data_IF_345470644015
#
_entry.id   IF_345470644015
#
_cell.length_a   1.000
_cell.length_b   1.000
_cell.length_c   1.000
_cell.angle_alpha   90.00
_cell.angle_beta   90.00
_cell.angle_gamma   90.00
#
_symmetry.space_group_name_H-M   'P 1'
#
loop_
_entity.id
_entity.type
_entity.pdbx_description
1 polymer ?
#
# COMPACT_ATOMS: atom_id res chain seq x y z
N UNK A 1 -38.00 -37.16 -3.85
CA UNK A 1 -36.81 -35.77 -3.01
C UNK A 1 -35.34 -36.06 -3.99
N UNK A 2 -34.95 -35.26 -4.19
CA UNK A 2 -33.62 -35.19 -4.18
C UNK A 2 -33.15 -34.07 -3.66
N UNK A 3 -32.11 -34.43 -2.81
CA UNK A 3 -30.96 -33.71 -2.16
C UNK A 3 -30.29 -32.49 -2.66
N UNK A 4 -29.99 -31.38 -2.54
CA UNK A 4 -29.45 -30.01 -3.15
C UNK A 4 -27.99 -30.21 -3.08
N UNK A 5 -27.21 -30.03 -4.18
CA UNK A 5 -25.76 -29.87 -4.13
C UNK A 5 -25.10 -28.57 -3.64
N UNK A 6 -25.47 -27.93 -2.80
CA UNK A 6 -25.15 -27.08 -2.15
C UNK A 6 -23.90 -27.19 -0.93
N UNK A 7 -24.24 -28.43 -0.38
CA UNK A 7 -23.05 -29.01 0.88
C UNK A 7 -22.20 -29.23 0.60
N UNK A 8 -22.00 -29.73 -1.11
CA UNK A 8 -20.89 -30.24 -1.04
C UNK A 8 -19.58 -29.04 -1.52
N UNK A 9 -20.01 -27.93 -1.87
CA UNK A 9 -19.34 -26.89 -1.82
C UNK A 9 -18.88 -26.22 -1.24
N UNK A 10 -19.30 -26.15 -0.16
CA UNK A 10 -18.78 -25.54 1.61
C UNK A 10 -17.88 -26.89 2.31
N UNK A 11 -18.00 -28.05 1.84
CA UNK A 11 -17.32 -28.69 2.50
C UNK A 11 -15.81 -29.20 1.28
N UNK A 12 -15.80 -28.90 0.39
CA UNK A 12 -14.67 -28.45 -0.58
C UNK A 12 -14.10 -27.63 -0.13
N UNK A 13 -14.70 -26.39 0.02
CA UNK A 13 -14.17 -25.78 0.37
C UNK A 13 -12.78 -24.83 1.58
N UNK A 14 -13.89 -25.95 2.54
CA UNK A 14 -13.25 -25.98 4.00
C UNK A 14 -12.50 -27.24 3.99
N UNK A 15 -12.09 -28.16 2.92
CA UNK A 15 -11.05 -29.50 3.31
C UNK A 15 -9.93 -28.68 2.34
N UNK A 16 -9.93 -27.50 1.51
CA UNK A 16 -9.03 -26.97 0.83
C UNK A 16 -8.53 -26.19 1.93
N UNK A 17 -9.55 -25.41 2.21
CA UNK A 17 -8.91 -23.99 3.47
C UNK A 17 -7.93 -25.44 4.84
N UNK A 18 -7.93 -26.03 5.03
CA UNK A 18 -7.23 -26.71 6.13
C UNK A 18 -5.95 -27.30 5.28
N UNK A 19 -5.32 -27.16 4.03
CA UNK A 19 -4.29 -27.85 3.73
C UNK A 19 -3.64 -26.05 3.12
N UNK A 20 -3.79 -24.91 3.58
CA UNK A 20 -3.01 -23.93 3.25
C UNK A 20 -2.16 -23.90 3.98
N UNK A 21 -0.98 -24.21 3.55
CA UNK A 21 0.17 -23.66 4.47
C UNK A 21 0.74 -22.12 4.30
N UNK A 22 1.81 -21.85 4.41
CA UNK A 22 2.24 -20.60 4.58
C UNK A 22 2.85 -20.45 3.02
N UNK A 23 3.63 -21.23 2.34
CA UNK A 23 3.91 -21.19 1.34
C UNK A 23 2.60 -21.04 0.27
N UNK A 24 1.40 -21.62 0.26
CA UNK A 24 0.35 -21.47 -0.50
C UNK A 24 -0.05 -20.49 -0.46
N UNK A 25 -0.13 -20.17 0.89
CA UNK A 25 -1.08 -18.31 1.00
C UNK A 25 0.16 -17.43 1.01
N UNK A 26 0.77 -17.83 1.28
CA UNK A 26 2.06 -16.38 0.07
C UNK A 26 1.78 -16.50 -1.29
N UNK A 27 1.75 -17.86 -1.82
CA UNK A 27 1.36 -18.14 -3.50
C UNK A 27 0.48 -17.17 -3.26
N UNK A 28 -0.63 -17.57 -3.02
CA UNK A 28 -2.26 -16.94 -3.40
C UNK A 28 -2.07 -15.86 -3.43
N UNK A 29 -2.00 -15.05 -2.01
CA UNK A 29 -1.29 -13.42 -1.99
C UNK A 29 -0.68 -12.45 -3.07
N UNK A 30 0.38 -13.11 -3.34
CA UNK A 30 1.29 -12.42 -4.37
C UNK A 30 1.16 -12.80 -5.88
N UNK A 31 0.22 -13.75 -6.11
CA UNK A 31 -0.02 -14.36 -7.55
C UNK A 31 -1.54 -13.37 -8.10
N UNK A 32 -2.17 -13.45 -6.99
CA UNK A 32 -3.38 -11.74 -7.02
C UNK A 32 -2.88 -10.77 -6.99
N UNK A 33 -1.69 -10.18 -7.02
CA UNK A 33 -1.24 -9.33 -7.17
C UNK A 33 -0.52 -8.63 -8.22
N UNK A 34 0.09 -10.17 -8.72
CA UNK A 34 0.54 -10.08 -10.28
C UNK A 34 -0.19 -9.54 -11.26
N UNK A 35 -1.24 -10.33 -11.28
CA UNK A 35 -2.82 -10.52 -11.74
C UNK A 35 -3.29 -9.68 -11.69
N UNK A 36 -3.50 -8.33 -10.79
CA UNK A 36 -4.00 -7.10 -10.55
C UNK A 36 -3.18 -6.44 -11.44
N UNK A 37 -1.97 -6.16 -11.38
CA UNK A 37 -1.15 -5.27 -12.23
C UNK A 37 -1.69 -5.78 -13.38
N UNK A 38 -1.12 -6.99 -13.96
CA UNK A 38 -1.75 -7.33 -15.44
C UNK A 38 -3.21 -6.87 -16.09
N UNK A 39 -4.02 -6.96 -15.05
CA UNK A 39 -5.31 -6.25 -15.66
C UNK A 39 -5.42 -5.03 -16.04
N UNK A 40 -4.97 -4.15 -15.10
CA UNK A 40 -4.82 -2.68 -14.59
C UNK A 40 -3.98 -1.84 -15.87
N UNK A 41 -3.06 -2.90 -16.11
CA UNK A 41 -1.85 -2.29 -17.65
C UNK A 41 -2.46 -1.61 -18.69
N UNK A 42 -3.80 -2.31 -19.27
CA UNK A 42 -4.04 -1.60 -20.40
C UNK A 42 -4.50 -0.59 -20.19
N UNK A 43 -5.55 -0.07 -19.40
CA UNK A 43 -6.07 1.18 -18.54
C UNK A 43 -5.34 2.29 -18.17
N UNK A 44 -4.09 1.93 -17.61
CA UNK A 44 -3.29 2.62 -16.69
C UNK A 44 -2.26 3.13 -18.15
N UNK A 45 -1.94 2.31 -19.22
CA UNK A 45 -1.44 2.82 -20.51
C UNK A 45 -2.18 3.77 -21.14
N UNK A 46 -3.58 3.73 -20.79
CA UNK A 46 -4.67 4.77 -21.99
C UNK A 46 -4.64 6.17 -20.89
N UNK A 47 -3.69 6.10 -19.68
CA UNK A 47 -3.91 7.65 -18.86
C UNK A 47 -5.25 7.57 -17.65
N UNK A 48 -5.72 6.25 -17.38
CA UNK A 48 -6.74 5.97 -16.56
C UNK A 48 -5.96 6.14 -15.31
N UNK A 49 -6.10 6.97 -14.33
CA UNK A 49 -5.67 7.29 -12.86
C UNK A 49 -6.15 6.34 -11.92
N UNK A 50 -7.69 5.68 -11.43
CA UNK A 50 -7.71 4.92 -11.48
C UNK A 50 -6.81 3.40 -11.70
N UNK A 51 -6.55 2.94 -12.73
CA UNK A 51 -5.85 1.79 -12.94
C UNK A 51 -4.54 2.16 -12.52
N UNK A 52 -3.99 3.10 -12.65
CA UNK A 52 -2.75 3.71 -11.82
C UNK A 52 -2.64 3.50 -10.58
N UNK A 53 -3.45 3.72 -10.19
CA UNK A 53 -3.66 3.69 -8.34
C UNK A 53 -3.89 1.89 -7.72
N UNK A 54 -4.73 1.24 -8.95
CA UNK A 54 -4.39 0.21 -8.71
C UNK A 54 -3.37 -1.13 -8.51
N UNK A 55 -2.93 -0.36 -9.61
CA UNK A 55 -1.19 -1.19 -9.87
C UNK A 55 -0.67 -0.52 -8.95
N UNK A 56 -0.58 0.69 -8.14
CA UNK A 56 0.15 0.93 -6.93
C UNK A 56 -0.04 -0.03 -5.98
N UNK A 57 -1.44 -0.11 -5.97
CA UNK A 57 -2.18 -0.99 -4.44
C UNK A 57 -1.53 -2.33 -4.35
N UNK A 58 -1.86 -2.97 -5.74
CA UNK A 58 -1.12 -4.11 -6.01
C UNK A 58 0.46 -4.58 -5.81
N UNK A 59 1.03 -3.66 -5.96
CA UNK A 59 2.59 -3.53 -5.64
C UNK A 59 2.50 -3.63 -4.30
N UNK A 60 2.37 -2.66 -3.70
CA UNK A 60 1.97 -2.41 -1.81
C UNK A 60 1.58 -3.32 -1.31
N UNK A 61 0.74 -4.36 -1.96
CA UNK A 61 0.14 -5.43 -0.96
C UNK A 61 1.15 -6.52 -1.15
N UNK A 62 2.13 -6.80 -2.69
CA UNK A 62 2.93 -7.93 -3.01
C UNK A 62 3.88 -7.28 -2.01
N UNK A 63 4.39 -6.55 -1.76
CA UNK A 63 5.97 -6.00 -1.11
C UNK A 63 5.25 -6.36 0.36
N UNK A 64 4.32 -6.10 0.87
CA UNK A 64 3.87 -5.99 2.61
C UNK A 64 3.43 -8.13 2.32
N UNK A 65 3.04 -8.77 1.82
CA UNK A 65 3.31 -10.08 1.48
C UNK A 65 4.65 -10.62 2.14
N UNK A 66 5.64 -10.32 0.90
CA UNK A 66 7.00 -10.59 1.30
C UNK A 66 7.62 -10.56 2.33
N UNK A 67 7.40 -9.32 2.73
CA UNK A 67 7.60 -8.48 3.75
C UNK A 67 7.39 -9.23 5.13
N UNK A 68 6.03 -9.82 5.33
CA UNK A 68 5.18 -11.12 6.36
C UNK A 68 5.90 -12.11 6.15
N UNK A 69 6.38 -12.59 5.29
CA UNK A 69 6.61 -13.85 5.11
C UNK A 69 8.17 -13.60 4.39
N UNK A 70 9.08 -12.62 4.84
CA UNK A 70 10.27 -12.61 5.01
C UNK A 70 11.32 -14.16 5.21
N UNK A 71 11.35 -14.48 6.44
CA UNK A 71 12.09 -15.86 7.24
C UNK A 71 12.30 -16.93 6.09
N UNK A 72 10.41 -16.74 5.38
CA UNK A 72 10.32 -17.86 4.39
C UNK A 72 11.03 -17.92 2.92
N UNK A 73 10.71 -16.35 2.48
CA UNK A 73 10.57 -16.50 1.27
C UNK A 73 11.78 -15.65 0.80
N UNK A 74 12.09 -14.81 1.46
CA UNK A 74 13.50 -13.98 1.07
C UNK A 74 14.44 -14.68 0.53
N UNK A 75 15.19 -14.53 -0.90
CA UNK A 75 16.35 -15.20 -1.46
C UNK A 75 17.35 -14.31 -2.38
N UNK A 76 18.02 -14.54 -2.61
CA UNK A 76 18.76 -13.63 -3.58
C UNK A 76 18.12 -13.36 -4.76
N UNK A 77 17.06 -14.23 -5.30
CA UNK A 77 16.55 -13.62 -6.70
C UNK A 77 15.31 -12.51 -6.00
N UNK A 78 14.53 -12.81 -4.68
CA UNK A 78 13.81 -11.27 -4.21
C UNK A 78 14.79 -9.89 -4.10
N UNK A 79 15.81 -10.64 -4.05
CA UNK A 79 17.09 -9.25 -3.58
C UNK A 79 17.00 -8.50 -4.79
N UNK A 80 16.86 -9.37 -6.08
CA UNK A 80 17.07 -8.48 -7.27
C UNK A 80 15.93 -8.43 -7.85
N UNK A 81 14.52 -9.13 -8.26
CA UNK A 81 13.53 -8.65 -8.55
C UNK A 81 13.29 -7.18 -7.15
N UNK A 82 13.30 -7.28 -6.23
CA UNK A 82 12.94 -5.97 -5.00
C UNK A 82 13.55 -4.74 -5.86
N UNK A 83 14.50 -4.75 -6.71
CA UNK A 83 15.43 -3.33 -7.19
C UNK A 83 14.37 -3.23 -8.73
N UNK A 84 13.88 -4.23 -9.03
CA UNK A 84 13.05 -3.62 -10.45
C UNK A 84 11.89 -3.35 -9.83
N UNK A 85 11.10 -4.07 -9.26
CA UNK A 85 9.78 -3.43 -8.65
C UNK A 85 10.10 -2.11 -7.94
N UNK A 86 11.58 -1.36 -7.42
CA UNK A 86 11.65 -0.27 -6.81
C UNK A 86 11.84 0.35 -8.63
N UNK A 87 12.44 0.35 -8.85
CA UNK A 87 12.24 1.03 -10.36
C UNK A 87 11.00 1.42 -11.23
N UNK A 88 9.68 0.23 -11.35
CA UNK A 88 8.71 0.57 -11.39
C UNK A 88 7.79 1.13 -10.71
N UNK A 89 8.26 0.77 -9.23
CA UNK A 89 7.08 1.88 -8.63
C UNK A 89 7.45 3.44 -8.79
N UNK A 90 8.66 3.90 -9.27
CA UNK A 90 9.01 5.17 -8.85
C UNK A 90 8.25 6.19 -10.30
N UNK A 91 7.70 5.60 -11.83
CA UNK A 91 6.96 6.55 -12.19
C UNK A 91 5.63 6.32 -11.86
N UNK A 92 5.52 4.69 -11.36
CA UNK A 92 3.98 4.52 -10.86
C UNK A 92 3.49 5.77 -9.97
N UNK A 93 5.10 5.96 -8.70
CA UNK A 93 4.78 7.05 -7.59
C UNK A 93 4.45 8.26 -8.47
N UNK A 94 5.38 8.79 -9.37
CA UNK A 94 5.35 9.92 -9.65
C UNK A 94 3.95 10.23 -10.44
N UNK A 95 3.78 10.19 -11.07
CA UNK A 95 2.07 10.20 -11.37
C UNK A 95 1.00 9.81 -10.80
N UNK A 96 0.78 8.70 -9.97
CA UNK A 96 -0.07 8.92 -8.50
C UNK A 96 0.13 10.33 -8.02
N UNK A 97 1.35 10.73 -7.62
CA UNK A 97 1.30 11.90 -6.53
C UNK A 97 1.24 13.03 -7.29
N UNK A 98 1.59 13.17 -8.46
CA UNK A 98 0.67 14.23 -9.43
C UNK A 98 -1.01 14.49 -9.38
N UNK A 99 -1.38 13.24 -9.85
CA UNK A 99 -3.07 13.24 -10.26
C UNK A 99 -3.53 13.32 -8.11
N UNK A 100 -3.19 12.68 -7.10
CA UNK A 100 -3.58 13.46 -5.98
C UNK A 100 -3.33 14.85 -5.94
N UNK A 101 -1.92 15.75 -6.28
CA UNK A 101 -2.29 17.35 -5.94
C UNK A 101 -2.90 17.84 -6.67
N UNK A 102 -3.19 16.97 -8.30
CA UNK A 102 -4.34 17.85 -8.84
C UNK A 102 -5.58 17.94 -8.40
N UNK A 103 -6.13 16.38 -8.13
CA UNK A 103 -7.32 16.50 -7.66
C UNK A 103 -7.27 17.35 -6.16
N UNK A 104 -6.32 17.78 -5.58
CA UNK A 104 -6.37 18.35 -3.93
C UNK A 104 -6.92 19.96 -4.50
N UNK A 105 -6.17 20.52 -5.83
CA UNK A 105 -5.96 21.70 -6.37
C UNK A 105 -7.25 21.85 -6.40
N UNK A 106 -8.33 20.88 -7.20
CA UNK A 106 -9.29 21.02 -7.57
C UNK A 106 -10.58 21.12 -6.27
N UNK A 107 -10.06 21.05 -5.51
CA UNK A 107 -11.45 21.20 -4.14
C UNK A 107 -11.27 22.67 -3.95
N UNK A 108 -12.89 22.72 -3.47
CA UNK A 108 -13.59 23.91 -3.72
C UNK A 108 -12.59 25.12 -2.65
N UNK A 109 -12.18 24.53 -1.64
CA UNK A 109 -11.30 25.75 -0.48
C UNK A 109 -10.00 25.94 -1.96
N UNK A 110 -9.46 25.33 -2.49
CA UNK A 110 -8.19 25.60 -3.17
C UNK A 110 -8.51 26.16 -4.69
N UNK A 111 -9.28 25.94 -5.35
CA UNK A 111 -9.76 25.80 -6.86
C UNK A 111 -9.29 26.96 -7.15
N UNK A 112 -9.88 28.46 -6.92
CA UNK A 112 -9.69 29.67 -7.56
C UNK A 112 -7.80 29.87 -7.36
N UNK A 113 -7.64 30.03 -6.01
CA UNK A 113 -6.11 30.05 -5.98
C UNK A 113 -5.30 29.26 -6.48
N UNK A 114 -5.64 27.80 -6.61
CA UNK A 114 -4.79 26.81 -7.78
C UNK A 114 -4.58 27.15 -9.47
N UNK A 115 -5.62 27.51 -9.80
CA UNK A 115 -5.82 27.98 -10.94
C UNK A 115 -5.26 29.27 -11.14
N UNK A 116 -5.15 30.31 -10.42
CA UNK A 116 -4.30 31.63 -10.72
C UNK A 116 -2.86 31.47 -10.56
N UNK A 117 -2.05 30.15 -9.45
CA UNK A 117 -1.04 30.23 -9.11
C UNK A 117 0.00 29.33 -9.14
N UNK A 118 -0.91 28.27 -9.75
CA UNK A 118 -0.15 27.02 -10.46
C UNK A 118 -0.52 26.28 -11.20
N UNK A 119 -1.52 26.16 -11.39
CA UNK A 119 -2.78 25.75 -12.69
C UNK A 119 -2.02 24.77 -14.18
N UNK A 120 -1.11 25.32 -14.00
CA UNK A 120 -0.48 25.35 -15.63
C UNK A 120 0.57 24.47 -15.35
N UNK A 121 1.25 24.74 -14.34
CA UNK A 121 2.55 24.11 -14.29
C UNK A 121 1.84 22.63 -13.18
N UNK A 122 0.58 22.11 -12.83
CA UNK A 122 0.25 21.22 -11.95
C UNK A 122 0.13 19.99 -13.61
N UNK A 123 -0.43 20.65 -14.49
CA UNK A 123 -1.12 19.84 -15.62
C UNK A 123 0.32 19.86 -16.22
N UNK A 124 1.22 20.28 -17.00
CA UNK A 124 2.22 20.18 -17.75
C UNK A 124 2.77 18.89 -16.62
N UNK A 125 3.04 19.06 -14.89
CA UNK A 125 3.71 18.13 -14.69
C UNK A 125 2.89 16.36 -14.56
N UNK A 126 1.60 16.64 -14.51
CA UNK A 126 0.62 15.49 -14.89
C UNK A 126 1.13 14.66 -15.67
N UNK A 127 1.09 15.37 -16.98
CA UNK A 127 1.39 14.81 -18.49
C UNK A 127 2.40 14.34 -18.76
N UNK A 128 3.53 15.26 -17.82
CA UNK A 128 4.99 14.55 -18.12
C UNK A 128 5.52 13.24 -17.10
N UNK A 129 4.92 13.54 -16.01
CA UNK A 129 4.62 12.22 -15.31
C UNK A 129 3.84 10.87 -16.04
N UNK A 130 2.55 10.88 -16.60
CA UNK A 130 2.05 10.07 -17.33
C UNK A 130 3.03 9.27 -18.10
N UNK A 131 3.44 10.55 -19.37
CA UNK A 131 4.10 9.80 -20.28
C UNK A 131 5.21 9.42 -19.70
N UNK A 132 6.36 9.59 -18.58
CA UNK A 132 7.62 8.70 -18.20
C UNK A 132 6.46 7.59 -17.38
N UNK A 133 5.08 7.21 -17.05
CA UNK A 133 4.89 6.02 -16.87
C UNK A 133 4.45 5.06 -17.86
N UNK A 134 3.69 5.83 -18.52
CA UNK A 134 3.52 5.09 -20.09
C UNK A 134 4.58 3.78 -20.88
N UNK A 135 5.82 4.89 -20.69
CA UNK A 135 6.56 4.55 -21.67
C UNK A 135 7.38 3.15 -20.54
N UNK A 136 7.34 3.53 -19.37
CA UNK A 136 7.58 2.41 -18.46
C UNK A 136 7.17 0.89 -18.92
N UNK A 137 5.63 1.21 -18.47
CA UNK A 137 4.75 0.63 -18.76
C UNK A 137 4.65 -0.37 -19.64
N UNK A 138 5.21 -0.05 -21.40
CA UNK A 138 5.15 -0.63 -22.15
C UNK A 138 6.27 -1.12 -22.60
N UNK A 139 7.69 -1.18 -21.69
CA UNK A 139 9.00 -1.48 -22.00
C UNK A 139 8.94 -3.33 -21.92
N UNK A 140 9.79 -3.48 -22.51
CA UNK A 140 10.26 -5.11 -22.01
C UNK A 140 10.67 -5.81 -21.12
N UNK A 141 11.30 -4.46 -20.08
CA UNK A 141 11.61 -4.36 -18.91
C UNK A 141 10.29 -4.66 -18.29
N UNK A 142 9.51 -3.93 -17.99
CA UNK A 142 8.18 -4.26 -17.19
C UNK A 142 7.58 -5.87 -17.53
N UNK A 143 7.50 -5.84 -18.73
CA UNK A 143 7.49 -7.45 -19.05
C UNK A 143 8.25 -8.79 -18.33
N UNK A 144 9.70 -8.54 -19.04
CA UNK A 144 10.29 -9.09 -18.04
C UNK A 144 10.07 -9.44 -16.36
N UNK A 145 10.00 -7.98 -15.78
CA UNK A 145 9.62 -8.47 -14.70
C UNK A 145 8.78 -8.92 -14.04
N UNK A 146 7.08 -8.65 -14.63
CA UNK A 146 5.90 -9.70 -14.16
C UNK A 146 6.50 -10.96 -14.29
N UNK A 147 6.92 -11.53 -15.69
CA UNK A 147 7.10 -12.85 -15.80
C UNK A 147 8.05 -13.59 -14.82
N UNK A 148 9.39 -12.56 -14.95
CA UNK A 148 10.15 -13.43 -13.88
C UNK A 148 9.98 -13.11 -11.68
N UNK A 149 9.08 -12.43 -11.67
CA UNK A 149 8.20 -12.38 -9.96
C UNK A 149 6.52 -13.25 -10.52
N UNK A 150 6.73 -13.64 -11.44
CA UNK A 150 5.26 -14.78 -11.31
C UNK A 150 6.26 -15.89 -11.36
N UNK A 151 7.24 -16.37 -11.81
CA UNK A 151 8.10 -17.31 -11.37
C UNK A 151 8.32 -17.99 -10.53
N UNK A 152 9.32 -16.55 -9.92
CA UNK A 152 10.06 -16.56 -9.02
C UNK A 152 8.85 -16.94 -7.56
N UNK A 153 7.86 -16.33 -7.61
CA UNK A 153 6.24 -16.29 -6.52
C UNK A 153 6.19 -17.96 -6.92
N UNK A 154 6.32 -18.87 -7.96
CA UNK A 154 5.67 -20.57 -8.43
C UNK A 154 6.65 -21.20 -7.88
N UNK A 155 8.21 -21.04 -8.32
CA UNK A 155 9.21 -21.87 -8.50
C UNK A 155 10.31 -21.19 -8.09
N UNK A 156 10.45 -20.25 -7.37
CA UNK A 156 11.61 -19.82 -6.35
C UNK A 156 12.60 -20.62 -5.59
N UNK A 157 13.74 -20.87 -5.47
CA UNK A 157 14.48 -21.66 -4.18
C UNK A 157 14.15 -21.79 -3.02
N UNK A 158 13.28 -20.66 -2.67
CA UNK A 158 13.04 -20.45 -1.53
C UNK A 158 11.71 -21.39 -1.12
N UNK A 159 10.70 -22.06 -2.44
CA UNK A 159 10.24 -23.22 -2.03
C UNK A 159 10.61 -23.98 -1.52
N UNK A 160 11.64 -24.78 -2.09
CA UNK A 160 12.18 -26.24 -2.20
C UNK A 160 13.18 -26.17 -0.36
N UNK A 161 13.31 -24.55 -0.41
CA UNK A 161 13.91 -24.75 1.19
C UNK A 161 12.70 -24.80 2.22
N UNK A 162 11.83 -24.45 2.13
CA UNK A 162 10.24 -24.13 2.58
C UNK A 162 10.17 -25.92 2.90
N UNK A 163 9.83 -26.87 1.69
CA UNK A 163 9.60 -27.92 1.63
C UNK A 163 10.32 -28.29 2.12
N UNK A 164 11.88 -28.15 2.55
CA UNK A 164 13.12 -28.93 3.12
C UNK A 164 12.62 -28.84 4.58
N UNK A 165 11.86 -27.91 5.37
CA UNK A 165 12.04 -27.85 7.04
C UNK A 165 10.90 -28.48 7.28
N UNK A 166 11.63 -29.29 8.45
CA UNK A 166 10.64 -30.52 9.26
C UNK A 166 9.56 -29.92 10.35
N UNK A 167 10.17 -28.83 10.47
CA UNK A 167 9.17 -27.79 11.76
C UNK A 167 8.60 -26.37 10.76
N UNK A 168 7.83 -26.65 9.89
CA UNK A 168 6.87 -25.61 9.31
C UNK A 168 5.73 -25.79 10.19
N UNK A 169 6.08 -24.31 10.91
CA UNK A 169 4.46 -23.78 12.25
C UNK A 169 3.22 -23.73 11.01
N UNK A 170 2.11 -24.33 11.57
CA UNK A 170 0.93 -23.78 10.97
C UNK A 170 0.82 -22.41 11.20
N UNK A 171 0.42 -22.56 9.63
CA UNK A 171 -0.12 -21.13 9.18
C UNK A 171 -0.37 -20.38 10.13
N UNK A 172 -1.44 -20.61 10.58
CA UNK A 172 -2.67 -19.62 11.58
C UNK A 172 -1.33 -19.06 13.18
N UNK A 173 -0.90 -20.02 13.61
CA UNK A 173 0.11 -19.38 14.33
C UNK A 173 1.37 -18.64 13.95
N UNK A 174 1.63 -19.22 12.45
CA UNK A 174 3.01 -17.78 12.33
C UNK A 174 2.47 -16.66 12.00
N UNK A 175 1.18 -16.24 11.23
CA UNK A 175 0.49 -15.47 11.00
C UNK A 175 -0.39 -14.38 12.18
N UNK A 176 -0.73 -15.27 13.17
CA UNK A 176 -0.73 -14.52 14.44
C UNK A 176 0.62 -13.95 14.97
N UNK A 177 1.23 -14.57 15.07
CA UNK A 177 2.88 -14.14 15.70
C UNK A 177 3.37 -13.36 15.07
N UNK A 178 3.53 -13.00 13.87
CA UNK A 178 3.83 -12.30 12.79
C UNK A 178 3.17 -10.58 12.53
N UNK A 179 1.70 -10.88 12.66
CA UNK A 179 0.51 -10.09 13.21
C UNK A 179 0.76 -9.38 14.44
N UNK A 180 0.85 -9.65 15.41
CA UNK A 180 1.57 -9.37 16.91
C UNK A 180 2.74 -8.16 16.59
N UNK A 181 3.63 -9.21 16.26
CA UNK A 181 5.34 -8.42 15.56
C UNK A 181 4.78 -7.25 15.49
N UNK A 182 4.29 -6.96 14.20
CA UNK A 182 3.72 -6.08 13.34
C UNK A 182 3.18 -5.05 14.09
N UNK A 183 1.72 -5.17 14.64
CA UNK A 183 1.23 -4.33 15.67
C UNK A 183 1.99 -3.76 16.85
N UNK A 184 2.59 -4.49 17.67
CA UNK A 184 3.40 -4.15 18.34
C UNK A 184 4.20 -2.75 17.92
N UNK A 185 5.41 -3.36 17.00
CA UNK A 185 6.06 -2.10 15.79
C UNK A 185 5.08 -0.91 15.80
N UNK A 186 4.20 -1.00 15.72
CA UNK A 186 3.34 -0.16 14.53
C UNK A 186 2.74 0.46 16.05
N UNK A 187 2.25 0.37 17.19
CA UNK A 187 1.92 0.80 18.50
C UNK A 187 3.41 1.90 19.03
N UNK A 188 3.93 0.66 19.07
CA UNK A 188 5.54 1.47 20.06
C UNK A 188 5.72 2.87 18.94
N UNK A 189 5.78 3.17 17.50
CA UNK A 189 6.44 3.99 16.67
C UNK A 189 5.31 4.93 16.70
N UNK A 190 3.93 4.93 16.89
CA UNK A 190 2.95 5.52 17.02
C UNK A 190 3.34 6.35 18.81
N UNK A 191 3.59 5.75 19.47
CA UNK A 191 3.63 6.58 20.93
C UNK A 191 3.92 8.16 20.95
N UNK A 192 4.71 8.63 20.16
CA UNK A 192 4.57 10.14 19.92
C UNK A 192 4.51 10.45 19.24
N UNK A 193 3.03 10.63 18.46
CA UNK A 193 2.62 11.07 17.19
C UNK A 193 3.02 12.39 17.00
N UNK A 194 1.85 13.58 18.16
CA UNK A 194 2.37 14.61 18.06
C UNK A 194 3.82 15.30 17.38
N UNK A 195 4.75 14.66 17.71
CA UNK A 195 5.88 15.47 18.21
C UNK A 195 6.89 14.35 16.43
N UNK A 196 6.55 13.84 16.07
CA UNK A 196 6.70 13.12 15.40
C UNK A 196 6.88 14.34 13.45
N UNK A 197 8.54 14.34 13.14
CA UNK A 197 8.66 15.17 12.38
C UNK A 197 7.94 14.09 10.58
N UNK A 198 7.68 14.92 9.74
CA UNK A 198 7.15 14.57 8.36
C UNK A 198 7.74 13.20 7.85
N UNK A 199 9.25 13.02 7.93
CA UNK A 199 9.38 11.92 7.91
C UNK A 199 9.51 10.64 8.43
N UNK A 200 9.42 10.98 9.95
CA UNK A 200 9.00 9.73 10.95
C UNK A 200 7.21 9.50 10.72
N UNK A 201 6.49 9.80 10.25
CA UNK A 201 5.04 9.92 10.13
C UNK A 201 4.52 9.13 9.05
N UNK A 202 5.52 9.69 7.84
CA UNK A 202 5.60 9.22 6.71
C UNK A 202 6.31 7.21 6.56
N UNK A 203 7.34 7.04 7.50
CA UNK A 203 7.48 5.63 7.32
C UNK A 203 6.16 5.10 8.72
N UNK A 204 5.57 6.04 9.85
CA UNK A 204 4.68 5.41 10.22
C UNK A 204 3.74 4.83 9.07
N UNK A 205 2.78 5.64 8.88
CA UNK A 205 1.98 5.64 7.44
C UNK A 205 2.39 4.27 6.42
N UNK A 206 3.56 4.33 6.04
CA UNK A 206 3.94 3.03 5.44
C UNK A 206 3.59 1.66 6.21
N UNK A 207 3.91 2.18 7.55
CA UNK A 207 3.89 0.52 8.04
C UNK A 207 2.18 0.40 8.34
N UNK A 208 1.77 1.32 8.84
CA UNK A 208 -0.03 1.22 8.98
C UNK A 208 -0.80 0.85 7.41
N UNK A 209 -0.38 1.01 6.43
CA UNK A 209 -0.66 0.35 5.29
C UNK A 209 -0.69 -0.75 4.54
N UNK A 210 0.98 -1.38 5.30
CA UNK A 210 1.38 -2.25 5.10
C UNK A 210 0.56 -3.50 6.04
N UNK A 211 0.43 -2.99 7.24
CA UNK A 211 -0.34 -3.91 8.47
C UNK A 211 -1.75 -3.78 7.79
N UNK A 212 -2.51 -3.05 7.82
CA UNK A 212 -3.81 -2.91 7.20
C UNK A 212 -3.99 -3.79 5.92
N UNK A 213 -2.94 -4.10 4.87
CA UNK A 213 -2.81 -4.94 3.95
C UNK A 213 -2.74 -6.27 4.31
N UNK A 214 -2.08 -6.62 5.35
CA UNK A 214 -1.78 -8.04 5.31
C UNK A 214 -3.48 -8.71 6.77
N UNK A 215 -3.78 -7.44 6.99
CA UNK A 215 -4.84 -7.88 8.17
C UNK A 215 -5.66 -8.14 6.89
N UNK A 216 -5.93 -7.24 6.09
CA UNK A 216 -7.12 -7.43 4.64
C UNK A 216 -6.74 -8.41 3.67
N UNK A 217 -5.80 -8.86 3.95
CA UNK A 217 -5.66 -10.16 2.79
C UNK A 217 -5.19 -11.59 3.36
N UNK A 218 -5.24 -11.22 4.67
CA UNK A 218 -5.30 -12.76 5.89
C UNK A 218 -6.54 -12.97 5.98
N UNK A 219 -7.58 -12.36 6.04
CA UNK A 219 -8.85 -12.42 6.17
C UNK A 219 -9.69 -13.36 5.26
N UNK A 220 -8.77 -12.63 4.02
CA UNK A 220 -9.77 -13.11 2.52
C UNK A 220 -8.93 -14.72 2.14
N UNK A 221 -7.75 -14.65 2.64
CA UNK A 221 -6.95 -15.68 2.05
C UNK A 221 -7.51 -17.22 3.32
N UNK A 222 -7.51 -16.54 4.61
CA UNK A 222 -7.57 -18.17 5.55
C UNK A 222 -9.11 -17.76 6.15
N UNK A 223 -9.92 -18.32 5.22
CA UNK A 223 -11.16 -19.06 5.68
C UNK A 223 -11.63 -19.50 6.89
N UNK A 224 -10.57 -20.21 7.47
CA UNK A 224 -10.60 -20.96 9.04
C UNK A 224 -10.37 -19.73 9.98
N UNK A 225 -10.19 -18.94 9.71
CA UNK A 225 -9.77 -17.78 10.83
C UNK A 225 -11.16 -17.18 10.28
N UNK A 226 -12.51 -17.26 11.58
CA UNK A 226 -13.90 -16.86 12.00
C UNK A 226 -13.54 -15.35 11.26
N UNK A 227 -14.73 -14.79 10.88
CA UNK A 227 -14.83 -13.58 9.99
C UNK A 227 -15.03 -12.35 10.76
N UNK A 228 -15.10 -12.72 12.13
CA UNK A 228 -14.46 -11.59 13.16
C UNK A 228 -12.83 -11.12 13.51
N UNK A 229 -12.16 -12.05 13.45
CA UNK A 229 -10.99 -12.05 14.57
C UNK A 229 -9.80 -11.51 14.30
N UNK A 230 -9.51 -10.83 13.01
CA UNK A 230 -8.79 -9.48 12.73
C UNK A 230 -9.60 -7.81 12.23
N UNK A 231 -10.84 -8.57 12.22
CA UNK A 231 -11.82 -7.19 11.34
C UNK A 231 -11.50 -6.09 12.46
N UNK A 232 -11.48 -6.31 13.56
CA UNK A 232 -11.10 -5.19 14.58
C UNK A 232 -9.78 -4.67 14.68
N UNK A 233 -8.85 -5.67 14.42
CA UNK A 233 -7.47 -4.11 13.83
C UNK A 233 -7.29 -3.78 13.01
N UNK A 234 -8.29 -4.10 11.82
CA UNK A 234 -8.52 -3.29 10.27
C UNK A 234 -8.92 -1.87 10.42
N UNK A 235 -10.01 -1.57 10.84
CA UNK A 235 -10.65 -0.46 11.04
C UNK A 235 -10.03 0.45 11.80
N UNK A 236 -9.08 0.51 13.14
CA UNK A 236 -8.26 1.62 13.57
C UNK A 236 -6.47 1.87 12.36
N UNK A 237 -6.40 0.64 11.87
CA UNK A 237 -5.29 0.44 10.73
C UNK A 237 -5.71 1.89 9.83
N UNK A 238 -6.74 1.39 9.50
CA UNK A 238 -7.03 1.66 8.00
C UNK A 238 -7.26 3.15 8.38
N UNK A 239 -8.09 3.71 9.70
CA UNK A 239 -8.13 5.00 10.15
C UNK A 239 -6.90 5.88 10.27
N UNK A 240 -5.89 5.26 10.90
CA UNK A 240 -4.63 5.89 10.88
C UNK A 240 -3.79 5.97 9.75
N UNK A 241 -3.66 5.06 9.12
CA UNK A 241 -3.51 5.29 7.67
C UNK A 241 -4.34 6.58 6.81
N UNK A 242 -5.24 6.56 7.21
CA UNK A 242 -6.23 7.82 6.54
C UNK A 242 -5.53 8.76 6.64
N UNK A 243 -5.56 9.12 8.19
CA UNK A 243 -5.31 10.58 8.60
C UNK A 243 -4.02 11.00 8.49
N UNK A 244 -2.76 9.95 8.57
CA UNK A 244 -1.30 10.29 8.04
C UNK A 244 -1.36 10.39 6.69
N UNK A 245 -2.32 10.23 5.71
CA UNK A 245 -2.80 10.33 4.01
C UNK A 245 -2.54 11.89 4.02
N UNK A 246 -3.66 11.99 4.65
CA UNK A 246 -4.42 12.89 4.89
C UNK A 246 -3.20 14.36 4.73
N UNK A 247 -3.09 14.39 5.96
CA UNK A 247 -1.50 14.57 6.45
C UNK A 247 -0.53 14.83 4.95
N UNK A 248 -0.01 14.11 4.90
CA UNK A 248 0.99 14.60 3.87
C UNK A 248 0.75 15.04 2.44
N UNK A 249 -0.72 14.34 2.23
CA UNK A 249 -1.61 15.05 0.53
C UNK A 249 -1.75 16.76 1.22
N UNK A 250 -2.05 17.16 1.82
CA UNK A 250 -1.73 18.51 2.24
C UNK A 250 -0.41 19.24 2.81
N UNK A 251 0.42 18.60 3.39
CA UNK A 251 2.03 19.16 3.41
C UNK A 251 2.76 19.17 1.54
N UNK A 252 2.06 18.19 0.90
CA UNK A 252 2.67 18.19 -1.00
C UNK A 252 2.23 19.11 -1.55
N UNK A 253 0.52 19.18 -0.98
CA UNK A 253 0.13 20.46 -2.05
C UNK A 253 1.10 21.80 -1.52
N UNK A 254 1.07 22.53 -0.56
CA UNK A 254 2.06 23.30 0.58
C UNK A 254 3.08 23.31 -0.23
N UNK A 255 3.85 22.31 -0.01
CA UNK A 255 5.01 22.02 -1.10
C UNK A 255 5.43 22.55 -2.37
N UNK A 256 4.48 22.04 -2.88
CA UNK A 256 4.09 22.53 -4.56
C UNK A 256 3.86 23.97 -4.90
N UNK A 257 3.18 25.03 -3.86
CA UNK A 257 2.62 25.73 -3.80
C UNK A 257 3.67 26.91 -3.22
N UNK A 258 4.78 26.23 -2.53
CA UNK A 258 5.65 27.01 -2.31
C UNK A 258 7.02 26.80 -2.95
N UNK A 259 7.09 26.17 -4.53
CA UNK A 259 8.38 25.78 -4.85
C UNK A 259 8.47 26.53 -6.54
N UNK A 260 7.28 27.54 -6.38
CA UNK A 260 7.29 28.34 -7.64
C UNK A 260 8.59 29.50 -7.10
N UNK A 261 9.63 29.72 -7.77
CA UNK A 261 10.45 30.37 -7.87
C UNK A 261 9.99 32.00 -8.67
N UNK A 262 9.38 32.75 -7.59
CA UNK A 262 9.29 34.09 -8.43
C UNK A 262 10.29 34.95 -7.26
N UNK A 263 11.30 35.07 -7.07
CA UNK A 263 12.54 35.49 -6.77
C UNK A 263 12.32 37.22 -6.83
N UNK A 264 11.03 37.55 -6.09
CA UNK A 264 11.02 39.47 -6.04
C UNK A 264 11.35 39.54 -4.87
N UNK A 265 12.30 40.11 -5.00
CA UNK A 265 12.95 41.05 -3.52
C UNK A 265 13.61 40.29 -2.18
N UNK A 266 14.36 39.23 -2.52
CA UNK A 266 14.74 38.92 -0.89
C UNK A 266 14.31 38.06 -0.18
N UNK A 267 12.50 38.19 -0.36
CA UNK A 267 12.06 37.65 0.84
C UNK A 267 11.23 36.68 0.14
N UNK A 268 12.10 35.25 1.03
CA UNK A 268 10.89 33.72 0.10
C UNK A 268 9.48 34.38 1.30
N UNK A 269 8.45 34.73 0.03
CA UNK A 269 7.06 34.35 0.34
C UNK A 269 6.72 33.59 0.46
N UNK A 270 6.57 32.38 1.72
CA UNK A 270 6.36 30.87 1.69
C UNK A 270 4.51 31.40 1.54
N UNK A 271 4.22 31.36 0.71
CA UNK A 271 2.49 31.63 0.37
C UNK A 271 1.78 30.22 0.58
N UNK A 272 1.88 29.50 1.61
CA UNK A 272 1.21 28.48 1.94
C UNK A 272 -0.41 28.78 1.28
N UNK A 273 -1.04 27.74 0.82
CA UNK A 273 -2.52 27.65 0.66
C UNK A 273 -3.29 27.77 1.65
N UNK A 274 -4.07 29.08 1.57
CA UNK A 274 -5.36 29.44 2.64
C UNK A 274 -6.11 28.20 3.65
N UNK A 275 -5.79 28.45 4.82
CA UNK A 275 -5.78 27.60 5.87
C UNK A 275 -5.23 26.39 5.86
N UNK A 276 -4.02 26.21 5.97
CA UNK A 276 -3.60 25.40 6.26
C UNK A 276 -2.83 24.98 7.10
N UNK A 277 -2.37 25.98 7.96
CA UNK A 277 -2.62 25.62 9.66
C UNK A 277 -3.95 25.07 10.30
N UNK A 278 -5.01 25.52 9.83
CA UNK A 278 -6.05 24.91 10.85
C UNK A 278 -6.37 23.83 10.51
N UNK A 279 -5.98 23.55 8.96
CA UNK A 279 -6.35 22.50 8.28
C UNK A 279 -5.47 20.75 8.73
N UNK A 280 -4.33 21.15 9.15
CA UNK A 280 -3.28 20.34 9.42
C UNK A 280 -3.71 19.91 10.93
N UNK A 281 -4.62 20.56 11.62
CA UNK A 281 -4.68 19.98 13.68
C UNK A 281 -5.60 18.74 13.09
N UNK A 282 -6.82 19.06 12.28
CA UNK A 282 -7.64 17.96 12.06
C UNK A 282 -7.15 16.63 11.74
N UNK A 283 -6.52 16.00 10.52
CA UNK A 283 -5.66 15.05 10.96
C UNK A 283 -4.97 14.71 11.35
N UNK A 284 -3.88 15.26 12.07
CA UNK A 284 -3.26 14.99 13.16
C UNK A 284 -4.10 14.13 14.49
N UNK A 285 -5.08 15.10 15.06
CA UNK A 285 -6.42 14.19 16.07
C UNK A 285 -6.97 13.37 15.73
N UNK A 286 -7.04 12.99 14.72
CA UNK A 286 -7.97 12.09 13.65
C UNK A 286 -6.88 11.13 13.54
N UNK A 287 -5.61 10.49 13.59
CA UNK A 287 -4.30 9.87 13.64
C UNK A 287 -3.88 9.72 15.00
N UNK A 288 -3.85 10.37 15.88
CA UNK A 288 -3.64 10.09 17.74
C UNK A 288 -4.88 9.35 17.96
N UNK A 289 -6.38 9.93 17.33
CA UNK A 289 -7.21 8.81 18.74
C UNK A 289 -7.63 7.31 17.48
N UNK A 290 -6.83 7.24 16.24
CA UNK A 290 -6.65 5.70 15.09
C UNK A 290 -5.55 5.48 16.17
N UNK A 291 -4.49 5.62 16.32
CA UNK A 291 -3.36 5.18 16.95
C UNK A 291 -3.90 4.63 19.06
N UNK A 292 -4.48 5.63 19.18
CA UNK A 292 -5.06 5.31 20.27
C UNK A 292 -6.20 3.96 20.30
N UNK A 293 -6.94 4.17 19.14
CA UNK A 293 -7.66 2.84 19.21
C UNK A 293 -7.17 1.12 18.42
N UNK A 294 -6.01 1.32 18.01
CA UNK A 294 -5.21 0.12 17.66
C UNK A 294 -4.65 -0.23 18.74
N UNK A 295 -3.94 0.53 20.21
CA UNK A 295 -3.56 -0.27 20.82
C UNK A 295 -4.59 -0.72 21.63
N UNK A 296 -5.32 -0.32 21.77
CA UNK A 296 -6.39 -1.24 22.79
C UNK A 296 -7.21 -2.40 21.97
N UNK A 297 -6.64 -2.32 20.87
CA UNK A 297 -7.13 -3.61 19.88
C UNK A 297 -5.91 -4.41 19.64
N UNK A 298 -6.14 -5.78 19.99
CA UNK A 298 -5.61 -7.01 20.54
C UNK A 298 -4.92 -8.17 19.37
N UNK A 299 -4.16 -8.43 19.31
CA UNK A 299 -3.75 -9.48 18.30
C UNK A 299 -4.12 -10.62 18.94
N UNK A 300 -5.29 -11.72 18.97
CA UNK A 300 -5.40 -12.64 19.35
C UNK A 300 -4.31 -13.95 19.40
#
# INVERSE_FOLDING_TARGET
>A
MRAHPVETSSRREAAEAVRLDCAAAFQKMTLDCVAAIKAHHSSACAGDAEAVHQIRVAITRLRAAVAFFAPIVVDAEWLRLKKEVAWLNGPLGAARDSDVVVEYARRKQYRAWAQDKIGEQLDQRQMRDHRRLVRCLRSARTQRLLAAMARWIRQGAWLERYRRRKDAEALQSYCAGELNRWHERLVRKGRRLKTLGASRRHRLRIKAKRFRYMVEALTKTVALWGRGEFHHLHRPAKRLQRALGDMRDLERFASLASGSPQVENGKRDRRHPPGYRLRKEKPLDAAIAAHRDLKHARVC
#
